data_IF_033251642909
#
_entry.id   IF_033251642909
#
_cell.length_a   1.000
_cell.length_b   1.000
_cell.length_c   1.000
_cell.angle_alpha   90.00
_cell.angle_beta   90.00
_cell.angle_gamma   90.00
#
_symmetry.space_group_name_H-M   'P 1'
#
loop_
_entity.id
_entity.type
_entity.pdbx_description
1 polymer ?
#
# COMPACT_ATOMS: atom_id res chain seq x y z
N UNK A 1 -2.83 -6.16 0.92
CA UNK A 1 -2.19 -7.89 0.72
C UNK A 1 -0.83 -7.73 0.55
N UNK A 2 -0.26 -8.99 0.43
CA UNK A 2 1.10 -9.37 -0.30
C UNK A 2 0.92 -10.58 -0.86
N UNK A 3 2.01 -11.11 -1.50
CA UNK A 3 2.32 -11.86 -2.02
C UNK A 3 3.95 -12.21 -2.03
N UNK A 4 4.23 -13.88 -2.23
CA UNK A 4 5.57 -14.42 -2.30
C UNK A 4 5.46 -15.04 -3.93
N UNK A 5 6.47 -14.54 -4.49
CA UNK A 5 6.63 -15.33 -5.80
C UNK A 5 8.76 -14.98 -6.14
N UNK A 6 8.79 -16.12 -6.83
CA UNK A 6 10.37 -16.40 -7.49
C UNK A 6 9.91 -15.24 -8.84
N UNK A 7 9.59 -14.83 -9.05
CA UNK A 7 9.28 -14.03 -10.59
C UNK A 7 9.83 -12.66 -10.45
N UNK A 8 10.46 -12.35 -9.40
CA UNK A 8 10.74 -10.70 -8.95
C UNK A 8 12.40 -10.92 -8.24
N UNK A 9 13.29 -9.92 -8.86
CA UNK A 9 14.48 -9.62 -7.91
C UNK A 9 14.42 -8.85 -6.99
N UNK A 10 13.87 -8.26 -6.58
CA UNK A 10 13.26 -7.53 -5.51
C UNK A 10 11.90 -7.47 -4.77
N UNK A 11 11.86 -6.68 -4.02
CA UNK A 11 10.31 -6.10 -3.24
C UNK A 11 9.63 -4.94 -4.30
N UNK A 12 8.42 -5.35 -4.71
CA UNK A 12 7.92 -4.38 -5.42
C UNK A 12 6.58 -4.25 -4.69
N UNK A 13 6.12 -2.52 -4.74
CA UNK A 13 5.02 -2.12 -3.96
C UNK A 13 4.09 -1.68 -4.92
N UNK A 14 2.78 -1.69 -4.73
CA UNK A 14 1.73 -1.04 -5.97
C UNK A 14 0.74 -0.40 -4.79
N UNK A 15 -0.24 0.60 -5.34
CA UNK A 15 -1.05 1.42 -4.39
C UNK A 15 -2.41 1.81 -5.29
N UNK A 16 -3.22 0.90 -5.22
CA UNK A 16 -4.50 1.35 -5.96
C UNK A 16 -5.02 2.41 -5.10
N UNK A 17 -6.00 3.20 -5.77
CA UNK A 17 -7.06 3.57 -4.95
C UNK A 17 -8.40 3.88 -5.85
N UNK A 18 -9.64 3.50 -5.57
CA UNK A 18 -11.05 3.55 -5.81
C UNK A 18 -11.82 4.56 -5.79
N UNK A 19 -12.19 5.39 -5.99
CA UNK A 19 -13.02 6.80 -5.82
C UNK A 19 -14.36 6.48 -5.13
N UNK A 20 -15.00 5.18 -5.99
CA UNK A 20 -16.12 4.60 -6.04
C UNK A 20 -16.23 3.60 -4.18
N UNK A 21 -14.90 3.20 -4.42
CA UNK A 21 -14.65 1.99 -3.28
C UNK A 21 -14.93 0.78 -4.13
N UNK A 22 -14.03 0.00 -3.50
CA UNK A 22 -14.53 -1.74 -3.68
C UNK A 22 -15.20 -2.94 -2.92
N UNK A 23 -16.06 -3.36 -3.03
CA UNK A 23 -16.11 -5.00 -1.86
C UNK A 23 -14.67 -5.58 -2.16
N UNK A 24 -14.59 -5.60 -0.53
CA UNK A 24 -13.23 -6.42 -0.84
C UNK A 24 -13.21 -7.28 0.44
N UNK A 25 -14.20 -7.52 1.05
CA UNK A 25 -14.63 -8.64 1.95
C UNK A 25 -13.92 -8.17 3.56
N UNK A 26 -13.81 -7.05 3.65
CA UNK A 26 -13.30 -5.99 4.55
C UNK A 26 -13.60 -6.56 6.12
N UNK A 27 -13.15 -6.60 7.21
CA UNK A 27 -13.58 -7.32 8.50
C UNK A 27 -14.86 -6.78 9.19
N UNK A 28 -14.96 -5.02 8.95
CA UNK A 28 -16.06 -4.44 9.11
C UNK A 28 -16.87 -3.99 8.24
N UNK A 29 -17.11 -4.88 6.81
CA UNK A 29 -18.19 -4.75 6.36
C UNK A 29 -18.12 -3.21 5.26
N UNK A 30 -17.13 -1.89 5.40
CA UNK A 30 -17.02 -1.40 4.69
C UNK A 30 -16.59 -1.55 3.09
N UNK A 31 -16.59 -0.74 2.18
CA UNK A 31 -16.27 -0.79 0.94
C UNK A 31 -14.35 -0.19 0.80
N UNK A 32 -13.45 -0.86 0.64
CA UNK A 32 -12.19 -0.11 0.58
C UNK A 32 -12.01 1.02 -0.61
N UNK A 33 -11.54 1.65 -0.13
CA UNK A 33 -11.03 2.85 -1.20
C UNK A 33 -9.55 2.61 -1.86
N UNK A 34 -8.79 2.62 -0.78
CA UNK A 34 -7.55 2.48 -0.87
C UNK A 34 -7.05 0.82 -0.51
N UNK A 35 -5.91 0.37 -1.90
CA UNK A 35 -5.34 -1.33 -1.80
C UNK A 35 -3.69 -0.80 -2.01
N UNK A 36 -3.21 -1.34 -1.09
CA UNK A 36 -1.27 -1.49 -1.28
C UNK A 36 -1.20 -3.07 -1.65
N UNK A 37 -0.52 -3.15 -2.42
CA UNK A 37 -0.16 -4.39 -2.91
C UNK A 37 1.61 -5.08 -2.60
N UNK A 38 1.81 -5.94 -1.83
CA UNK A 38 3.50 -5.89 -2.16
C UNK A 38 3.77 -7.33 -2.01
N UNK A 39 4.69 -6.96 -3.66
CA UNK A 39 5.06 -8.66 -3.54
C UNK A 39 6.77 -8.82 -3.49
N UNK A 40 6.98 -9.70 -2.75
CA UNK A 40 8.30 -9.83 -2.42
C UNK A 40 8.92 -11.68 -2.96
N UNK A 41 10.38 -11.12 -3.18
CA UNK A 41 10.89 -12.35 -3.29
C UNK A 41 10.59 -13.26 -2.69
N UNK A 42 10.68 -14.92 -3.35
CA UNK A 42 10.65 -16.20 -2.16
C UNK A 42 11.49 -16.58 -1.33
N UNK A 43 11.27 -16.82 -0.12
CA UNK A 43 12.06 -16.96 0.76
C UNK A 43 13.09 -15.58 1.22
N UNK A 44 12.23 -14.89 0.93
CA UNK A 44 13.05 -12.94 1.67
C UNK A 44 11.62 -12.60 2.85
N UNK A 45 10.62 -13.38 2.83
CA UNK A 45 9.29 -12.90 3.55
C UNK A 45 9.44 -12.53 4.99
N UNK A 46 10.08 -12.68 5.36
CA UNK A 46 11.16 -13.07 7.30
C UNK A 46 11.44 -11.63 7.43
N UNK A 47 12.61 -10.72 6.12
CA UNK A 47 13.03 -10.08 6.29
C UNK A 47 12.68 -8.80 5.86
N UNK A 48 11.28 -9.05 5.37
CA UNK A 48 10.44 -7.77 4.23
C UNK A 48 9.01 -7.81 5.36
N UNK A 49 8.94 -8.07 6.24
CA UNK A 49 7.41 -8.23 7.03
C UNK A 49 8.17 -7.01 8.05
N UNK A 50 8.62 -6.59 8.53
CA UNK A 50 9.10 -5.39 9.21
C UNK A 50 8.72 -4.10 7.97
N UNK A 51 9.45 -4.03 6.76
CA UNK A 51 9.17 -3.07 6.04
C UNK A 51 7.17 -3.30 5.55
N UNK A 52 6.34 -4.43 5.58
CA UNK A 52 4.90 -4.48 5.32
C UNK A 52 4.64 -3.57 6.55
N UNK A 53 4.59 -3.69 7.79
CA UNK A 53 4.48 -3.47 8.94
C UNK A 53 4.69 -2.08 9.19
N UNK A 54 5.75 -1.37 8.68
CA UNK A 54 5.89 0.14 8.64
C UNK A 54 5.07 1.07 7.42
N UNK A 55 4.56 0.40 6.38
CA UNK A 55 4.15 0.71 5.43
C UNK A 55 2.46 0.84 5.93
N UNK A 56 2.12 -0.24 6.59
CA UNK A 56 0.64 -0.44 7.05
C UNK A 56 0.49 0.41 8.47
N UNK A 57 1.64 0.73 9.15
CA UNK A 57 1.58 2.04 10.08
C UNK A 57 1.28 3.53 9.27
N UNK A 58 1.97 3.53 8.27
CA UNK A 58 1.92 5.30 7.51
C UNK A 58 0.44 5.32 7.11
N UNK A 59 0.14 3.69 6.76
CA UNK A 59 -1.60 3.92 5.99
C UNK A 59 -2.32 4.31 6.83
N UNK A 60 -1.87 4.13 8.17
CA UNK A 60 -2.83 4.31 9.70
C UNK A 60 -2.86 5.78 9.97
N UNK A 61 -1.92 6.58 9.77
CA UNK A 61 -1.87 8.05 9.47
C UNK A 61 -2.99 8.70 8.98
N UNK A 62 -4.28 9.17 9.25
CA UNK A 62 -5.51 9.94 8.92
C UNK A 62 -4.81 11.16 7.88
N UNK A 63 -3.71 11.52 7.96
CA UNK A 63 -3.48 12.85 7.35
C UNK A 63 -2.91 12.41 6.06
N UNK A 64 -2.16 11.21 5.97
CA UNK A 64 -1.83 10.59 4.70
C UNK A 64 -2.59 10.04 3.91
N UNK A 65 -3.48 9.04 4.61
CA UNK A 65 -5.42 8.60 3.91
C UNK A 65 -5.58 9.57 3.54
N UNK A 66 -5.59 10.56 3.75
CA UNK A 66 -6.68 11.96 2.90
C UNK A 66 -5.88 12.69 1.93
N UNK A 67 -4.65 12.40 1.77
CA UNK A 67 -3.62 12.77 0.83
C UNK A 67 -3.61 12.11 0.03
N UNK A 68 -3.84 10.74 -0.14
CA UNK A 68 -4.04 9.75 -1.02
C UNK A 68 -5.29 9.91 -1.98
N UNK A 69 -6.23 10.03 -0.97
CA UNK A 69 -7.78 10.17 -1.33
C UNK A 69 -8.23 11.38 -2.21
N UNK A 70 -7.15 12.49 -1.61
CA UNK A 70 -7.38 13.59 -2.59
C UNK A 70 -6.28 13.94 -3.90
N UNK A 71 -5.69 13.09 -3.73
CA UNK A 71 -4.78 13.11 -5.07
C UNK A 71 -5.33 13.26 -5.96
N UNK A 72 -5.17 14.02 -7.21
CA UNK A 72 -5.99 14.30 -8.60
C UNK A 72 -5.26 13.14 -9.12
N UNK A 73 -3.89 12.53 -9.57
CA UNK A 73 -4.02 11.23 -9.96
C UNK A 73 -2.55 10.28 -9.80
N UNK A 74 -2.50 9.33 -10.00
CA UNK A 74 -1.36 8.25 -9.82
C UNK A 74 0.00 8.72 -9.02
N UNK A 75 0.14 9.57 -9.95
CA UNK A 75 1.35 10.67 -10.30
C UNK A 75 1.86 11.45 -8.84
N UNK A 76 1.09 11.82 -8.32
CA UNK A 76 0.30 12.81 -7.29
C UNK A 76 0.38 11.92 -6.28
N UNK A 77 -0.30 10.92 -6.47
CA UNK A 77 -0.20 9.63 -5.22
C UNK A 77 1.02 9.13 -5.08
N UNK A 78 1.76 9.05 -6.16
CA UNK A 78 3.19 8.46 -6.03
C UNK A 78 4.07 9.21 -5.21
N UNK A 79 3.92 11.11 -5.42
CA UNK A 79 5.12 12.08 -5.09
C UNK A 79 4.41 11.86 -3.03
N UNK A 80 3.45 11.80 -2.46
CA UNK A 80 2.93 11.76 -1.63
C UNK A 80 3.79 10.59 -0.90
N UNK A 81 3.55 9.23 -1.32
CA UNK A 81 3.96 8.17 -1.12
C UNK A 81 5.78 8.64 -0.63
N UNK A 82 6.30 8.76 -1.50
CA UNK A 82 8.25 9.24 -1.21
C UNK A 82 8.42 10.36 -0.50
N UNK A 83 7.01 11.11 -0.10
CA UNK A 83 7.31 12.55 0.55
C UNK A 83 7.44 11.81 2.12
N UNK A 84 6.46 10.88 2.48
CA UNK A 84 6.52 10.18 3.72
C UNK A 84 7.48 8.99 3.75
N UNK A 85 8.34 8.68 2.85
CA UNK A 85 9.52 7.96 3.16
C UNK A 85 10.59 8.41 3.77
N UNK A 86 10.89 10.14 3.39
CA UNK A 86 11.89 10.49 3.50
C UNK A 86 12.22 11.64 5.08
N UNK A 87 11.02 11.12 5.84
CA UNK A 87 10.97 11.08 7.65
C UNK A 87 11.19 10.34 8.23
#
# INVERSE_FOLDING_TARGET
>A
MHASTDLIPEVFGALGRSKRGINFDALDNQTVNLVMLSLVPQGQFQKHVHTLANIAKILHKAQFRQALEQAPDAEAMLRSLKNQGKK
#
